data_IF_450421699420
#
_entry.id   IF_450421699420
#
_cell.length_a   1.000
_cell.length_b   1.000
_cell.length_c   1.000
_cell.angle_alpha   90.00
_cell.angle_beta   90.00
_cell.angle_gamma   90.00
#
_symmetry.space_group_name_H-M   'P 1'
#
loop_
_entity.id
_entity.type
_entity.pdbx_description
1 polymer ?
#
# COMPACT_ATOMS: atom_id res chain seq x y z
N UNK A 1 -20.21 12.24 22.18
CA UNK A 1 -19.53 11.47 22.08
C UNK A 1 -18.98 10.75 20.95
N UNK A 2 -17.62 11.28 21.26
CA UNK A 2 -16.51 11.31 20.01
C UNK A 2 -15.88 10.28 19.96
N UNK A 3 -15.48 9.21 19.00
CA UNK A 3 -14.43 8.13 19.32
C UNK A 3 -13.52 8.41 18.59
N UNK A 4 -12.52 7.84 20.07
CA UNK A 4 -11.24 8.49 19.62
C UNK A 4 -10.77 7.72 18.42
N UNK A 5 -10.09 8.26 17.43
CA UNK A 5 -9.79 8.29 15.76
C UNK A 5 -8.29 7.21 16.21
N UNK A 6 -8.33 5.95 15.05
CA UNK A 6 -7.91 4.63 15.30
C UNK A 6 -6.84 4.65 14.05
N UNK A 7 -5.96 3.95 14.63
CA UNK A 7 -4.51 4.63 13.65
C UNK A 7 -4.50 3.28 12.29
N UNK A 8 -5.36 2.55 12.04
CA UNK A 8 -4.93 1.99 11.01
C UNK A 8 -5.29 2.71 10.10
N UNK A 9 -4.67 3.10 8.91
CA UNK A 9 -5.14 3.72 7.21
C UNK A 9 -3.65 4.26 6.71
N UNK A 10 -2.60 4.58 6.68
CA UNK A 10 -1.13 4.37 6.54
C UNK A 10 -0.26 3.34 7.12
N UNK A 11 0.43 2.84 6.26
CA UNK A 11 1.49 1.30 6.76
C UNK A 11 2.61 1.28 6.58
N UNK A 12 3.47 1.36 5.26
CA UNK A 12 4.53 1.06 4.42
C UNK A 12 5.48 1.75 4.04
N UNK A 13 6.36 1.33 4.00
CA UNK A 13 8.27 1.31 3.47
C UNK A 13 9.81 2.05 4.29
N UNK A 14 10.37 0.92 4.49
CA UNK A 14 12.10 0.81 4.59
C UNK A 14 12.76 0.17 5.78
N UNK A 15 13.98 -0.71 5.67
CA UNK A 15 14.75 -0.55 4.49
C UNK A 15 15.92 -2.11 4.08
N UNK A 16 15.89 -2.31 2.87
CA UNK A 16 17.77 -1.59 2.29
C UNK A 16 17.58 -2.45 0.34
N UNK A 17 18.39 -2.38 -0.43
CA UNK A 17 20.04 -1.57 -0.20
C UNK A 17 20.09 -0.99 -1.49
N UNK A 18 21.36 -1.09 -2.18
CA UNK A 18 22.20 -0.63 -3.47
C UNK A 18 22.80 -1.39 -4.45
N UNK A 19 22.18 -0.88 -6.17
CA UNK A 19 22.72 -1.51 -7.31
C UNK A 19 22.37 -2.54 -8.45
N UNK A 20 22.94 -1.98 -9.47
CA UNK A 20 23.17 -3.03 -10.33
C UNK A 20 21.65 -2.91 -11.14
N UNK A 21 21.25 -2.46 -12.41
CA UNK A 21 20.37 -2.70 -13.61
C UNK A 21 20.69 -4.25 -14.33
N UNK A 22 20.21 -5.12 -13.97
CA UNK A 22 20.08 -6.22 -14.58
C UNK A 22 18.57 -6.41 -14.40
N UNK A 23 17.98 -7.36 -15.49
CA UNK A 23 16.51 -7.58 -15.73
C UNK A 23 16.48 -8.95 -15.03
N UNK A 24 16.23 -9.02 -13.98
CA UNK A 24 16.01 -10.08 -13.38
C UNK A 24 15.07 -10.90 -13.48
N UNK A 25 14.80 -11.76 -14.92
CA UNK A 25 13.69 -12.81 -14.72
C UNK A 25 12.73 -13.24 -14.07
N UNK A 26 11.64 -12.34 -13.65
CA UNK A 26 10.53 -12.66 -12.79
C UNK A 26 10.17 -11.42 -12.13
N UNK A 27 10.25 -10.41 -11.98
CA UNK A 27 10.51 -8.76 -11.36
C UNK A 27 9.32 -8.18 -12.50
N UNK A 28 8.49 -7.98 -12.02
CA UNK A 28 6.93 -7.64 -12.27
C UNK A 28 6.70 -6.27 -11.82
N UNK A 29 6.16 -5.12 -12.63
CA UNK A 29 5.82 -4.02 -11.86
C UNK A 29 4.76 -3.71 -12.82
N UNK A 30 3.75 -2.95 -11.86
CA UNK A 30 2.43 -2.32 -12.52
C UNK A 30 2.48 -1.17 -12.21
N UNK A 31 1.72 -0.02 -12.73
CA UNK A 31 1.44 1.61 -12.94
C UNK A 31 -0.01 1.57 -12.31
N UNK A 32 -0.61 2.44 -11.61
CA UNK A 32 -1.75 2.23 -11.41
C UNK A 32 -1.60 4.43 -11.50
N UNK A 33 -2.85 4.85 -11.83
CA UNK A 33 -3.73 6.12 -12.02
C UNK A 33 -4.56 6.35 -10.33
N UNK A 34 -4.56 7.44 -10.01
CA UNK A 34 -5.12 7.69 -8.69
C UNK A 34 -6.19 8.81 -8.90
N UNK A 35 -7.33 7.96 -8.82
CA UNK A 35 -8.61 8.73 -8.55
C UNK A 35 -9.10 9.03 -6.79
N UNK A 36 -9.43 10.16 -6.77
CA UNK A 36 -9.75 10.66 -5.51
C UNK A 36 -11.49 11.33 -5.44
N UNK A 37 -11.93 10.87 -4.48
CA UNK A 37 -13.93 11.47 -4.33
C UNK A 37 -13.59 11.87 -2.79
N UNK A 38 -14.24 12.86 -3.21
CA UNK A 38 -14.57 13.78 -1.70
C UNK A 38 -16.18 14.02 -1.76
N UNK A 39 -16.79 13.84 -0.64
CA UNK A 39 -18.28 14.06 -0.64
C UNK A 39 -18.37 15.61 0.81
N UNK A 40 -18.51 16.67 -0.39
CA UNK A 40 -18.83 17.74 0.70
C UNK A 40 -20.36 17.84 0.93
N UNK A 41 -20.57 18.41 2.43
CA UNK A 41 -21.62 18.43 3.06
C UNK A 41 -22.65 17.39 2.71
N UNK A 42 -22.30 15.75 2.88
CA UNK A 42 -23.28 15.00 2.26
C UNK A 42 -24.15 14.92 1.16
N UNK A 43 -23.95 16.03 0.49
CA UNK A 43 -25.06 15.46 -0.73
C UNK A 43 -24.45 14.78 -1.99
N UNK A 44 -23.20 15.60 -2.66
CA UNK A 44 -22.97 14.73 -3.56
C UNK A 44 -21.18 14.18 -3.54
N UNK A 45 -21.00 13.23 -4.47
CA UNK A 45 -19.13 12.92 -4.53
C UNK A 45 -18.75 13.74 -5.71
N UNK A 46 -17.76 14.61 -5.51
CA UNK A 46 -16.94 15.55 -6.35
C UNK A 46 -15.39 14.40 -6.40
N UNK A 47 -15.81 14.21 -7.97
CA UNK A 47 -14.44 13.21 -8.13
C UNK A 47 -13.33 13.68 -9.10
N UNK A 48 -11.83 13.82 -9.02
CA UNK A 48 -10.80 14.16 -9.60
C UNK A 48 -9.78 12.97 -9.66
N UNK A 49 -9.69 12.92 -11.65
CA UNK A 49 -8.81 11.49 -11.64
C UNK A 49 -7.14 12.57 -11.63
N UNK A 50 -6.46 11.47 -11.97
CA UNK A 50 -5.16 11.51 -12.36
C UNK A 50 -4.37 12.50 -11.01
N UNK A 51 -4.76 12.28 -10.09
CA UNK A 51 -4.31 13.05 -8.39
C UNK A 51 -2.89 12.63 -8.15
N UNK A 52 -2.49 11.89 -8.89
CA UNK A 52 -0.92 10.96 -8.37
C UNK A 52 -1.22 9.75 -9.08
N UNK A 53 -0.21 9.30 -8.70
CA UNK A 53 0.27 7.83 -8.91
C UNK A 53 0.74 6.87 -7.82
N UNK A 54 0.46 5.33 -8.57
CA UNK A 54 0.71 4.34 -7.12
C UNK A 54 1.64 2.64 -8.35
N UNK A 55 3.06 2.56 -7.78
CA UNK A 55 3.63 1.55 -8.82
C UNK A 55 3.39 0.64 -7.82
N UNK A 56 2.90 -0.58 -7.94
CA UNK A 56 3.57 -1.99 -7.57
C UNK A 56 4.38 -2.42 -8.38
N UNK A 57 5.06 -3.43 -7.27
CA UNK A 57 6.19 -4.56 -8.13
C UNK A 57 6.33 -5.66 -7.53
N UNK A 58 6.14 -6.80 -7.84
CA UNK A 58 6.37 -8.50 -7.25
C UNK A 58 7.77 -8.87 -8.36
N UNK A 59 8.91 -9.40 -7.08
CA UNK A 59 9.15 -10.07 -7.63
C UNK A 59 9.29 -11.61 -6.71
N UNK A 60 9.69 -12.74 -7.51
CA UNK A 60 9.56 -14.24 -6.98
C UNK A 60 10.66 -14.85 -7.54
N UNK A 61 11.73 -14.85 -6.76
CA UNK A 61 12.36 -16.02 -6.94
C UNK A 61 12.45 -17.46 -6.46
N UNK A 62 13.39 -18.35 -6.38
CA UNK A 62 13.27 -19.93 -6.01
C UNK A 62 12.97 -19.70 -4.10
N UNK A 63 13.95 -18.69 -3.77
CA UNK A 63 13.73 -18.48 -2.00
C UNK A 63 13.92 -16.99 -1.42
N UNK A 64 13.44 -15.89 -2.79
CA UNK A 64 13.10 -14.92 -2.09
C UNK A 64 11.78 -14.14 -2.83
N UNK A 65 10.66 -14.08 -2.09
CA UNK A 65 9.44 -13.45 -2.55
C UNK A 65 9.31 -11.71 -1.94
N UNK A 66 9.18 -10.72 -3.40
CA UNK A 66 9.47 -9.49 -2.28
C UNK A 66 7.87 -8.78 -3.05
N UNK A 67 7.78 -7.98 -2.33
CA UNK A 67 6.48 -7.07 -2.96
C UNK A 67 6.81 -5.81 -2.15
N UNK A 68 6.33 -4.67 -3.29
CA UNK A 68 6.59 -3.35 -2.73
C UNK A 68 5.39 -2.38 -3.67
N UNK A 69 4.77 -1.09 -2.47
CA UNK A 69 3.69 -0.34 -3.34
C UNK A 69 4.36 0.54 -3.11
N UNK A 70 4.72 1.59 -4.17
CA UNK A 70 4.70 3.53 -3.84
C UNK A 70 3.05 3.75 -4.07
N UNK A 71 2.60 4.66 -3.29
CA UNK A 71 1.77 5.40 -3.81
C UNK A 71 1.27 7.36 -3.35
N UNK A 72 1.38 7.80 -4.18
CA UNK A 72 1.08 8.96 -3.33
C UNK A 72 0.63 10.54 -4.46
N UNK A 73 -0.20 10.80 -3.77
CA UNK A 73 -0.38 12.30 -4.27
C UNK A 73 0.73 12.87 -5.07
N UNK A 74 0.25 13.73 -6.34
CA UNK A 74 1.57 14.66 -7.06
C UNK A 74 1.06 15.53 -6.36
N UNK A 75 1.59 16.63 -5.93
CA UNK A 75 1.20 18.23 -5.91
C UNK A 75 0.77 18.90 -6.94
N UNK A 76 1.26 18.85 -8.30
CA UNK A 76 1.03 19.39 -9.36
C UNK A 76 -0.17 19.19 -10.21
N UNK A 77 -0.78 18.37 -8.96
CA UNK A 77 -2.12 17.46 -10.06
C UNK A 77 -3.42 17.36 -9.31
N UNK A 78 -3.18 17.06 -7.67
CA UNK A 78 -3.68 16.96 -6.41
C UNK A 78 -4.52 18.78 -6.03
N UNK A 79 -5.93 18.79 -5.76
CA UNK A 79 -6.35 19.63 -5.26
C UNK A 79 -5.67 19.90 -4.41
N UNK A 80 -5.84 21.26 -3.95
CA UNK A 80 -4.78 22.18 -2.43
C UNK A 80 -3.33 21.93 -2.34
N UNK A 81 -2.71 21.31 -3.71
CA UNK A 81 -1.45 21.12 -3.79
C UNK A 81 -0.85 20.40 -2.73
N UNK A 82 -1.58 18.98 -2.40
CA UNK A 82 -1.62 17.77 -1.16
C UNK A 82 -0.17 17.03 -1.80
N UNK A 83 0.91 17.21 -1.03
CA UNK A 83 1.83 16.31 -1.02
C UNK A 83 1.75 14.67 -0.12
N UNK A 84 0.79 13.24 -0.40
CA UNK A 84 0.96 12.62 0.39
C UNK A 84 1.20 11.51 0.27
N UNK A 85 1.73 10.59 0.65
CA UNK A 85 2.44 9.67 -0.09
C UNK A 85 3.19 8.43 0.78
N UNK A 86 3.08 7.30 0.71
CA UNK A 86 3.47 6.70 1.17
C UNK A 86 4.41 5.14 -0.15
N UNK A 87 5.38 4.43 0.65
CA UNK A 87 6.01 3.24 0.00
C UNK A 87 5.61 1.87 0.58
N UNK A 88 6.40 1.00 0.24
CA UNK A 88 6.62 -0.25 1.25
C UNK A 88 7.33 -1.13 -0.13
N UNK A 89 8.34 -1.97 1.17
CA UNK A 89 8.48 -3.59 0.19
C UNK A 89 8.12 -4.31 1.39
N UNK A 90 8.01 -5.68 1.18
CA UNK A 90 7.83 -6.43 2.07
C UNK A 90 9.35 -7.60 1.38
N UNK A 91 10.19 -8.10 1.50
CA UNK A 91 11.12 -8.86 1.35
C UNK A 91 10.90 -10.04 2.67
N UNK A 92 11.00 -11.41 1.88
CA UNK A 92 10.39 -12.86 2.38
C UNK A 92 11.54 -13.64 1.86
N UNK A 93 12.48 -14.33 2.88
CA UNK A 93 13.17 -15.44 2.78
C UNK A 93 12.91 -16.25 3.36
N UNK A 94 12.49 -17.49 3.33
CA UNK A 94 12.03 -18.59 3.94
C UNK A 94 11.26 -17.95 5.11
N UNK A 95 12.00 -18.59 6.54
CA UNK A 95 10.92 -18.13 7.20
C UNK A 95 11.10 -16.62 7.92
N UNK A 96 12.80 -15.95 7.10
CA UNK A 96 12.77 -14.19 7.51
C UNK A 96 12.00 -13.75 6.81
N UNK A 97 11.88 -12.09 7.27
CA UNK A 97 11.22 -11.30 6.50
C UNK A 97 11.95 -10.30 6.84
N UNK A 98 11.65 -9.07 6.26
CA UNK A 98 12.38 -7.83 6.12
C UNK A 98 10.89 -7.00 5.68
N UNK A 99 10.34 -6.40 6.66
CA UNK A 99 9.09 -5.36 6.09
C UNK A 99 9.38 -3.71 6.69
N UNK A 100 8.82 -3.03 5.87
CA UNK A 100 9.68 -1.61 5.44
C UNK A 100 8.81 -0.70 5.67
N UNK A 101 8.56 0.17 6.58
CA UNK A 101 7.62 1.50 6.73
C UNK A 101 7.83 3.02 6.38
N UNK A 102 7.41 4.08 5.80
CA UNK A 102 7.44 5.56 5.40
C UNK A 102 6.42 5.90 4.41
N UNK A 103 5.83 6.89 5.62
CA UNK A 103 4.96 7.68 4.82
C UNK A 103 4.66 9.45 5.50
N UNK A 104 4.10 10.09 4.66
CA UNK A 104 3.76 11.58 5.19
C UNK A 104 3.35 11.01 6.77
N UNK A 105 3.23 12.09 7.22
CA UNK A 105 2.83 11.90 9.05
C UNK A 105 1.56 12.76 8.78
N UNK A 106 0.14 12.09 9.56
CA UNK A 106 -0.93 12.77 9.09
C UNK A 106 -1.81 12.83 10.86
N UNK A 107 -1.88 13.91 11.33
CA UNK A 107 -2.80 13.64 12.72
C UNK A 107 -4.34 14.35 12.27
N UNK A 108 -4.86 13.86 11.40
CA UNK A 108 -5.71 15.06 10.34
C UNK A 108 -7.08 13.82 10.84
N UNK A 109 -8.93 15.02 11.28
CA UNK A 109 -9.71 14.39 11.56
C UNK A 109 -10.80 15.19 9.99
N UNK A 110 -10.25 16.38 9.53
CA UNK A 110 -11.41 16.94 8.58
C UNK A 110 -10.60 18.00 7.65
N UNK A 111 -11.23 18.17 6.29
CA UNK A 111 -10.63 18.49 5.39
C UNK A 111 -10.07 20.10 5.69
N UNK A 112 -10.73 20.68 6.61
CA UNK A 112 -10.44 22.19 7.64
C UNK A 112 -9.53 22.41 8.26
N UNK A 113 -9.03 20.81 8.84
CA UNK A 113 -7.85 20.39 8.66
C UNK A 113 -6.66 20.35 8.09
N UNK A 114 -6.73 19.92 7.20
CA UNK A 114 -5.81 19.98 6.20
C UNK A 114 -5.88 20.66 5.52
N UNK A 115 -6.66 21.88 4.97
CA UNK A 115 -6.50 22.93 4.67
C UNK A 115 -5.63 24.29 5.31
N UNK A 116 -5.61 23.82 6.97
CA UNK A 116 -5.45 24.72 8.11
C UNK A 116 -3.92 24.02 8.46
N UNK A 117 -3.36 22.89 7.86
CA UNK A 117 -1.93 22.54 8.54
C UNK A 117 -1.23 22.82 7.04
N UNK A 118 -1.87 22.87 5.81
CA UNK A 118 -1.25 23.47 4.58
C UNK A 118 -0.72 24.78 4.95
N UNK A 119 -1.69 25.59 5.54
CA UNK A 119 -1.22 27.40 5.53
C UNK A 119 -0.12 27.64 6.89
N UNK A 120 -0.31 26.43 7.71
CA UNK A 120 0.83 26.84 9.10
C UNK A 120 2.19 25.84 8.60
N UNK A 121 2.13 25.12 7.58
CA UNK A 121 3.20 24.54 7.37
C UNK A 121 4.16 25.36 6.91
N UNK A 122 4.23 26.26 6.38
CA UNK A 122 5.09 27.22 5.83
C UNK A 122 6.60 27.48 6.74
N UNK A 123 6.52 26.10 7.43
CA UNK A 123 7.93 26.61 8.84
C UNK A 123 8.61 25.23 8.73
N UNK A 124 8.87 24.60 7.53
CA UNK A 124 9.84 24.26 6.72
C UNK A 124 10.48 22.36 7.42
N UNK A 125 10.17 22.02 7.66
CA UNK A 125 10.33 20.62 8.34
C UNK A 125 9.43 19.51 8.51
N UNK A 126 9.14 18.58 7.29
CA UNK A 126 7.92 17.55 7.21
C UNK A 126 8.54 16.17 7.47
N UNK A 127 7.51 15.69 8.65
CA UNK A 127 7.85 14.69 9.45
C UNK A 127 7.77 13.36 8.66
N UNK A 128 8.39 12.73 8.29
CA UNK A 128 8.11 11.50 8.15
C UNK A 128 8.57 9.74 8.97
N UNK A 129 7.38 8.87 8.90
CA UNK A 129 7.35 7.97 9.66
C UNK A 129 7.87 7.13 9.09
N UNK A 130 9.08 6.32 9.70
CA UNK A 130 9.76 5.31 9.00
C UNK A 130 9.24 4.21 10.09
N UNK A 131 8.94 2.92 9.33
CA UNK A 131 8.65 1.78 10.26
C UNK A 131 9.83 0.93 9.73
N UNK A 132 10.77 -0.15 10.80
CA UNK A 132 11.69 -1.07 10.33
C UNK A 132 11.03 -2.59 11.13
N UNK A 133 11.17 -3.61 10.41
CA UNK A 133 10.39 -4.53 11.07
C UNK A 133 11.38 -5.63 10.21
N UNK A 134 11.73 -6.97 11.22
CA UNK A 134 12.43 -8.00 10.81
C UNK A 134 11.43 -9.15 11.96
N UNK A 135 11.44 -10.17 11.38
CA UNK A 135 10.56 -11.74 11.49
C UNK A 135 11.76 -12.85 10.97
N UNK A 136 11.55 -14.00 11.89
CA UNK A 136 12.17 -15.15 11.91
C UNK A 136 11.22 -16.03 12.09
N UNK A 137 9.88 -15.94 11.27
CA UNK A 137 8.69 -17.20 11.83
C UNK A 137 8.14 -17.38 12.67
N UNK A 138 8.80 -16.87 13.66
CA UNK A 138 8.29 -16.93 15.71
C UNK A 138 7.58 -15.78 16.36
N UNK A 139 8.40 -14.64 15.20
CA UNK A 139 8.75 -13.39 16.47
C UNK A 139 8.40 -12.42 15.02
N UNK A 140 7.73 -11.32 15.37
CA UNK A 140 8.40 -10.26 14.69
C UNK A 140 8.60 -8.90 15.25
N UNK A 141 9.50 -7.94 15.18
CA UNK A 141 10.15 -6.98 15.59
C UNK A 141 10.20 -5.76 14.80
N UNK A 142 9.26 -4.69 15.77
CA UNK A 142 9.13 -3.59 15.34
C UNK A 142 9.13 -2.28 15.73
N UNK A 143 10.37 -1.38 14.94
CA UNK A 143 10.34 -0.38 15.28
C UNK A 143 9.74 0.90 14.25
N UNK A 144 9.31 2.03 15.18
CA UNK A 144 8.56 2.95 15.07
C UNK A 144 8.96 4.61 14.98
N UNK A 145 10.08 5.12 14.14
CA UNK A 145 10.74 6.05 14.31
C UNK A 145 9.87 7.46 13.29
N UNK A 146 10.38 8.52 13.94
CA UNK A 146 10.52 9.71 13.05
C UNK A 146 11.43 10.42 12.70
N UNK A 147 11.23 10.53 11.38
CA UNK A 147 12.62 11.65 10.54
C UNK A 147 12.32 13.25 10.36
N UNK A 148 12.89 13.73 10.19
CA UNK A 148 12.47 15.28 10.39
C UNK A 148 13.13 16.02 8.34
N UNK A 149 12.33 15.46 7.51
CA UNK A 149 12.94 15.96 6.14
C UNK A 149 13.18 17.33 6.43
N UNK A 150 14.31 17.66 5.77
CA UNK A 150 14.94 19.33 5.13
C UNK A 150 14.39 20.30 4.10
N UNK A 151 13.28 19.48 3.53
CA UNK A 151 12.60 19.67 2.53
C UNK A 151 11.08 19.29 2.65
N UNK A 152 10.31 19.45 1.38
CA UNK A 152 9.06 18.39 1.13
C UNK A 152 9.35 17.79 -0.18
N UNK A 153 9.96 16.59 0.45
CA UNK A 153 9.58 15.33 -0.28
C UNK A 153 8.62 15.01 -0.99
N UNK A 154 8.47 15.06 -2.42
CA UNK A 154 7.45 14.11 -3.54
C UNK A 154 7.46 12.87 -3.20
N UNK A 155 6.48 11.75 -4.00
CA UNK A 155 6.59 10.55 -4.13
C UNK A 155 7.38 10.13 -5.16
N UNK A 156 7.95 11.15 -5.93
CA UNK A 156 9.37 10.98 -7.04
C UNK A 156 10.75 10.91 -6.45
N UNK A 157 10.68 11.72 -5.13
CA UNK A 157 12.52 11.88 -4.12
C UNK A 157 12.44 10.36 -3.59
N UNK A 158 11.53 9.50 -3.34
CA UNK A 158 11.66 8.15 -2.46
C UNK A 158 12.72 8.19 -2.63
N UNK A 159 14.16 7.81 -3.30
CA UNK A 159 15.48 7.04 -3.15
C UNK A 159 16.44 7.65 -1.98
N UNK A 160 15.91 9.20 -2.06
CA UNK A 160 16.77 10.46 -1.30
C UNK A 160 16.00 10.32 0.31
N UNK A 161 14.71 10.22 0.52
CA UNK A 161 14.45 9.81 1.72
C UNK A 161 14.47 8.58 1.97
N UNK A 162 15.10 7.58 1.50
CA UNK A 162 15.51 6.05 1.25
C UNK A 162 16.41 6.19 2.37
N UNK A 163 17.45 7.13 1.27
CA UNK A 163 19.16 7.03 2.02
C UNK A 163 18.93 7.94 3.91
N UNK A 164 17.91 8.90 3.16
CA UNK A 164 18.07 10.02 4.78
C UNK A 164 17.24 9.06 5.88
N UNK A 165 16.10 8.42 5.68
CA UNK A 165 15.99 7.45 6.98
C UNK A 165 17.18 6.55 7.14
N UNK A 166 17.79 5.26 6.32
CA UNK A 166 18.95 4.72 6.27
C UNK A 166 19.89 5.67 7.48
N UNK A 167 20.44 7.06 7.20
CA UNK A 167 21.20 7.51 7.71
C UNK A 167 20.80 8.56 9.31
N UNK A 168 19.48 8.69 9.00
CA UNK A 168 18.98 9.06 11.43
C UNK A 168 18.87 7.87 11.75
N UNK A 169 19.81 7.65 12.53
CA UNK A 169 19.76 6.43 13.99
C UNK A 169 18.71 7.16 14.85
N UNK A 170 17.78 7.83 14.48
CA UNK A 170 16.95 8.31 15.61
C UNK A 170 16.14 7.19 16.69
N UNK A 171 15.77 7.37 17.47
CA UNK A 171 15.76 6.69 18.63
C UNK A 171 14.15 6.39 18.27
N UNK A 172 13.20 5.23 18.37
CA UNK A 172 12.74 4.52 17.83
C UNK A 172 11.68 3.57 18.82
N UNK A 173 10.30 4.45 18.97
CA UNK A 173 9.56 3.00 19.49
C UNK A 173 9.78 1.12 19.11
N UNK A 174 10.09 0.37 19.84
CA UNK A 174 10.50 -0.72 19.41
C UNK A 174 8.92 -1.54 20.31
N UNK A 175 8.36 -2.74 19.11
CA UNK A 175 7.55 -3.55 19.63
C UNK A 175 7.67 -4.72 19.44
N UNK A 176 7.69 -6.01 19.86
CA UNK A 176 7.51 -7.19 19.32
C UNK A 176 6.29 -8.08 19.45
N UNK A 177 6.01 -9.19 18.71
CA UNK A 177 4.71 -9.64 18.73
C UNK A 177 5.63 -11.02 18.69
N UNK A 178 4.35 -12.40 19.28
CA UNK A 178 4.71 -13.85 18.59
C UNK A 178 4.09 -13.52 17.49
N UNK A 179 4.39 -14.35 16.53
CA UNK A 179 3.77 -14.87 15.00
C UNK A 179 2.97 -16.29 15.72
N UNK A 180 1.91 -16.65 15.26
CA UNK A 180 1.07 -17.84 15.44
C UNK A 180 1.59 -18.37 13.93
N UNK A 181 1.70 -19.82 14.08
CA UNK A 181 2.13 -20.53 12.59
C UNK A 181 0.80 -20.11 11.60
N UNK A 182 1.75 -19.89 10.17
CA UNK A 182 1.03 -19.50 9.00
C UNK A 182 0.53 -18.14 9.16
N UNK A 183 1.28 -16.82 10.19
CA UNK A 183 0.83 -16.08 10.06
C UNK A 183 1.69 -14.88 9.30
N UNK A 184 1.81 -14.51 8.44
CA UNK A 184 2.55 -13.70 7.77
C UNK A 184 2.95 -12.32 8.17
N UNK A 185 4.58 -12.53 8.09
CA UNK A 185 5.18 -11.31 8.57
C UNK A 185 4.68 -9.74 7.87
N UNK A 186 4.01 -9.56 7.06
CA UNK A 186 3.74 -7.98 6.45
C UNK A 186 2.27 -7.94 6.07
N UNK A 187 1.54 -6.96 5.56
CA UNK A 187 0.50 -6.79 4.90
C UNK A 187 0.16 -6.94 3.37
N UNK A 188 1.05 -7.02 2.60
CA UNK A 188 1.30 -7.10 1.36
C UNK A 188 1.19 -8.40 0.76
N UNK A 189 1.89 -9.34 1.32
CA UNK A 189 1.96 -10.81 1.77
C UNK A 189 1.08 -11.33 2.00
N UNK A 190 0.26 -10.93 2.98
CA UNK A 190 -0.94 -11.77 3.32
C UNK A 190 -2.20 -10.95 2.53
N UNK A 191 -2.17 -10.22 1.88
CA UNK A 191 -2.78 -9.57 0.68
C UNK A 191 -2.90 -10.35 -0.63
N UNK A 192 -1.41 -10.65 -0.77
CA UNK A 192 -0.86 -11.28 -2.04
C UNK A 192 -1.80 -12.99 -1.99
N UNK A 193 -1.50 -13.60 -0.66
CA UNK A 193 -2.07 -14.88 -0.38
C UNK A 193 -3.61 -15.02 -0.31
N UNK A 194 -4.48 -13.61 -0.09
CA UNK A 194 -5.89 -13.37 0.35
C UNK A 194 -6.32 -13.81 -0.97
N UNK A 195 -5.52 -13.04 -2.27
CA UNK A 195 -6.31 -12.65 -3.77
C UNK A 195 -6.08 -14.79 -4.52
N UNK A 196 -5.35 -15.56 -3.95
CA UNK A 196 -5.45 -17.22 -4.56
C UNK A 196 -6.43 -17.70 -3.95
N UNK A 197 -6.63 -19.18 -4.79
CA UNK A 197 -7.90 -19.79 -4.56
C UNK A 197 -7.36 -20.76 -3.61
N UNK A 198 -8.66 -20.67 -2.73
CA UNK A 198 -8.19 -22.29 -1.23
C UNK A 198 -7.75 -21.49 -0.77
N UNK A 199 -7.16 -20.39 -0.25
CA UNK A 199 -6.11 -19.09 0.45
C UNK A 199 -7.35 -19.59 1.84
N UNK A 200 -6.24 -20.24 2.84
CA UNK A 200 -7.11 -19.61 4.64
C UNK A 200 -7.62 -18.25 4.61
N UNK A 201 -8.58 -18.81 5.63
CA UNK A 201 -9.41 -17.14 5.77
C UNK A 201 -9.64 -16.99 7.30
N UNK A 202 -9.65 -16.38 8.02
CA UNK A 202 -8.66 -15.26 8.04
C UNK A 202 -6.66 -15.51 7.34
N UNK A 203 -6.50 -14.99 7.12
CA UNK A 203 -4.83 -14.77 6.83
C UNK A 203 -4.74 -13.79 8.17
N UNK A 204 -3.77 -14.16 9.40
CA UNK A 204 -2.67 -13.57 10.09
C UNK A 204 -1.86 -13.01 9.80
N UNK A 205 -1.78 -11.71 9.75
CA UNK A 205 -0.24 -10.55 9.49
C UNK A 205 0.18 -9.96 10.82
N UNK A 206 1.26 -10.18 11.11
CA UNK A 206 2.02 -8.67 12.03
C UNK A 206 2.09 -7.87 10.61
N UNK A 207 1.89 -6.45 11.63
CA UNK A 207 1.79 -5.31 11.42
C UNK A 207 2.44 -4.03 12.05
N UNK A 208 2.85 -3.33 12.41
CA UNK A 208 3.12 -1.90 13.63
C UNK A 208 3.49 -2.39 14.59
N UNK A 209 4.42 -3.79 14.63
CA UNK A 209 3.81 -4.53 16.24
C UNK A 209 3.07 -4.80 17.03
N UNK A 210 2.11 -4.94 16.05
CA UNK A 210 0.23 -5.88 16.10
C UNK A 210 0.06 -7.09 15.38
N UNK A 211 -0.61 -8.06 15.74
CA UNK A 211 -1.36 -8.55 15.04
C UNK A 211 -2.68 -7.92 14.48
N UNK A 212 -2.74 -8.80 12.69
CA UNK A 212 -4.14 -8.20 12.36
C UNK A 212 -4.42 -10.01 11.97
N UNK A 213 -6.09 -9.86 11.55
CA UNK A 213 -6.67 -10.83 10.70
C UNK A 213 -7.09 -9.98 9.71
N UNK A 214 -6.66 -10.47 8.15
CA UNK A 214 -7.43 -10.26 6.97
C UNK A 214 -7.95 -11.19 6.16
N UNK A 215 -9.20 -10.95 6.16
CA UNK A 215 -10.52 -11.69 5.99
C UNK A 215 -10.94 -11.13 4.21
N UNK A 216 -10.93 -12.06 3.12
CA UNK A 216 -11.66 -12.49 2.30
C UNK A 216 -13.16 -12.18 2.38
N UNK A 217 -14.09 -11.45 1.94
CA UNK A 217 -15.52 -11.56 2.04
C UNK A 217 -16.05 -11.95 1.09
N UNK A 218 -17.11 -10.83 0.49
CA UNK A 218 -17.66 -10.93 -0.47
C UNK A 218 -17.00 -11.37 -2.02
N UNK A 219 -17.35 -12.23 -3.00
CA UNK A 219 -16.54 -12.47 -3.99
C UNK A 219 -17.90 -12.32 -5.50
N UNK A 220 -17.26 -11.89 -6.38
CA UNK A 220 -17.72 -11.47 -7.76
C UNK A 220 -17.06 -11.99 -8.47
N UNK A 221 -17.05 -13.08 -9.31
CA UNK A 221 -16.29 -12.99 -10.66
C UNK A 221 -16.73 -12.39 -11.60
N UNK A 222 -15.89 -12.05 -12.87
CA UNK A 222 -16.08 -10.68 -13.84
C UNK A 222 -15.50 -11.68 -15.00
N UNK A 223 -15.94 -11.71 -16.32
CA UNK A 223 -15.37 -12.67 -17.27
C UNK A 223 -14.57 -11.98 -17.86
N UNK A 224 -14.26 -10.49 -17.96
CA UNK A 224 -13.48 -9.97 -18.63
C UNK A 224 -13.77 -8.58 -17.64
N UNK A 225 -12.51 -7.66 -17.16
CA UNK A 225 -12.26 -6.75 -16.46
C UNK A 225 -11.81 -5.39 -17.87
N UNK A 226 -11.99 -4.15 -17.75
CA UNK A 226 -12.36 -3.44 -18.25
C UNK A 226 -11.96 -2.21 -17.90
N UNK A 227 -10.06 -1.52 -18.70
CA UNK A 227 -10.28 -0.16 -17.90
C UNK A 227 -9.38 0.72 -18.76
N UNK A 228 -10.51 1.94 -19.19
CA UNK A 228 -10.61 2.47 -20.76
C UNK A 228 -11.05 1.76 -21.81
N UNK A 229 -10.21 1.92 -22.71
CA UNK A 229 -9.93 0.83 -23.98
C UNK A 229 -9.46 -0.66 -23.66
N UNK A 230 -9.03 -0.45 -22.41
CA UNK A 230 -7.57 -2.24 -22.41
C UNK A 230 -8.59 -2.95 -21.93
N UNK A 231 -8.20 -4.04 -22.62
CA UNK A 231 -9.11 -5.74 -21.48
C UNK A 231 -8.01 -6.32 -20.65
N UNK A 232 -8.14 -6.45 -19.65
CA UNK A 232 -7.31 -7.48 -18.35
C UNK A 232 -7.67 -8.75 -18.58
N UNK A 233 -9.27 -8.70 -19.43
CA UNK A 233 -9.35 -10.41 -18.88
C UNK A 233 -10.44 -10.78 -17.65
N UNK A 234 -10.30 -12.33 -17.28
CA UNK A 234 -11.08 -12.42 -16.53
C UNK A 234 -10.51 -11.98 -14.92
N UNK A 235 -11.39 -11.93 -14.23
CA UNK A 235 -10.93 -11.09 -12.88
C UNK A 235 -12.08 -11.69 -11.69
N UNK A 236 -11.41 -11.78 -10.14
CA UNK A 236 -12.39 -11.47 -8.98
C UNK A 236 -12.22 -10.07 -8.82
N UNK A 237 -13.72 -9.20 -8.34
CA UNK A 237 -14.12 -8.28 -7.34
C UNK A 237 -14.20 -8.86 -5.75
N UNK A 238 -13.27 -8.41 -5.08
CA UNK A 238 -13.29 -9.02 -3.63
C UNK A 238 -13.14 -7.84 -2.77
N UNK A 239 -13.76 -7.94 -1.10
CA UNK A 239 -14.15 -7.00 -0.34
C UNK A 239 -13.22 -7.85 0.79
N UNK A 240 -12.48 -6.73 1.19
CA UNK A 240 -11.73 -7.30 2.42
C UNK A 240 -11.87 -6.60 3.80
N UNK A 241 -11.48 -7.46 4.78
CA UNK A 241 -11.68 -6.86 6.48
C UNK A 241 -10.39 -6.81 7.21
N UNK A 242 -9.69 -5.88 7.11
CA UNK A 242 -8.56 -6.55 8.20
C UNK A 242 -8.84 -6.20 9.72
N UNK A 243 -8.77 -6.99 10.22
CA UNK A 243 -8.90 -6.42 11.62
C UNK A 243 -8.01 -7.02 12.84
N UNK A 244 -7.65 -5.97 14.32
CA UNK A 244 -6.80 -5.73 14.63
C UNK A 244 -6.93 -6.79 15.92
N UNK A 245 -6.23 -7.45 15.82
CA UNK A 245 -6.19 -7.92 17.10
C UNK A 245 -6.15 -7.61 18.62
N UNK A 246 -5.74 -6.43 18.84
CA UNK A 246 -5.23 -5.64 20.03
C UNK A 246 -6.60 -5.01 20.34
N UNK A 247 -7.38 -4.36 19.39
CA UNK A 247 -8.83 -3.30 19.69
C UNK A 247 -9.74 -3.49 19.12
N UNK A 248 -10.11 -4.70 18.08
CA UNK A 248 -10.89 -5.20 17.25
C UNK A 248 -11.34 -4.03 16.33
N UNK A 249 -10.09 -2.80 15.78
CA UNK A 249 -10.49 -2.17 14.63
C UNK A 249 -10.57 -2.82 13.71
N UNK A 250 -11.17 -2.20 12.81
CA UNK A 250 -11.78 -2.94 11.54
C UNK A 250 -10.92 -1.97 10.16
N UNK A 251 -9.85 -2.11 9.53
CA UNK A 251 -10.05 -1.47 8.15
C UNK A 251 -11.05 -2.16 7.05
N UNK A 252 -11.32 -1.67 5.89
CA UNK A 252 -12.41 -2.21 5.15
C UNK A 252 -12.18 -1.40 3.66
N UNK A 253 -11.04 -1.84 2.63
CA UNK A 253 -11.48 -2.11 1.39
C UNK A 253 -11.28 -3.13 0.44
N UNK A 254 -11.82 -2.84 -1.02
CA UNK A 254 -12.45 -4.07 -2.06
C UNK A 254 -10.73 -3.65 -3.22
N UNK A 255 -10.83 -4.74 -3.67
CA UNK A 255 -9.68 -5.14 -4.71
C UNK A 255 -9.99 -5.94 -6.21
N UNK A 256 -10.27 -5.43 -6.95
CA UNK A 256 -10.25 -6.47 -8.29
C UNK A 256 -9.18 -6.79 -8.49
N UNK A 257 -8.97 -8.18 -8.76
CA UNK A 257 -7.68 -8.39 -9.48
C UNK A 257 -7.78 -9.68 -10.49
N UNK A 258 -7.08 -9.87 -11.10
CA UNK A 258 -6.47 -10.46 -12.44
C UNK A 258 -6.76 -12.23 -12.17
N UNK A 259 -7.53 -13.21 -12.98
CA UNK A 259 -7.16 -14.66 -12.80
C UNK A 259 -6.62 -15.51 -12.90
N UNK A 260 -6.01 -14.79 -14.78
CA UNK A 260 -5.15 -15.62 -15.40
C UNK A 260 -4.33 -14.91 -16.00
N UNK A 261 -3.44 -15.34 -16.69
CA UNK A 261 -2.34 -14.75 -17.74
C UNK A 261 -1.26 -14.06 -16.89
N UNK A 262 -0.77 -12.71 -17.53
CA UNK A 262 0.03 -12.14 -16.74
C UNK A 262 -0.36 -11.00 -15.95
N UNK A 263 -1.69 -11.09 -15.77
CA UNK A 263 -2.40 -10.49 -14.81
C UNK A 263 -3.03 -11.52 -13.76
N UNK A 264 -2.31 -12.34 -13.58
CA UNK A 264 -2.40 -13.64 -12.59
C UNK A 264 -2.63 -13.12 -11.27
N UNK A 265 -3.27 -13.13 -10.43
CA UNK A 265 -3.00 -12.10 -8.78
C UNK A 265 -2.52 -10.89 -8.81
N UNK A 266 -2.40 -10.34 -10.36
CA UNK A 266 -2.40 -8.64 -9.97
C UNK A 266 -3.54 -7.76 -9.55
N UNK A 267 -3.70 -6.90 -8.84
CA UNK A 267 -4.81 -6.32 -8.40
C UNK A 267 -5.07 -5.01 -10.01
N UNK A 268 -5.87 -4.93 -10.26
CA UNK A 268 -6.64 -4.33 -11.29
C UNK A 268 -7.00 -2.94 -11.00
N UNK A 269 -7.96 -2.87 -9.76
CA UNK A 269 -8.66 -1.71 -9.14
C UNK A 269 -8.51 -2.48 -7.82
N UNK A 270 -8.49 -1.27 -6.63
CA UNK A 270 -8.05 -1.00 -5.76
C UNK A 270 -8.93 0.31 -4.91
N UNK A 271 -10.00 0.06 -4.22
CA UNK A 271 -10.81 0.89 -3.88
C UNK A 271 -10.91 0.86 -1.92
N UNK A 272 -10.27 1.99 -1.41
CA UNK A 272 -10.26 2.43 0.35
C UNK A 272 -11.24 3.66 0.44
N UNK A 273 -11.82 3.82 1.79
CA UNK A 273 -12.59 4.62 2.03
C UNK A 273 -12.31 4.96 3.11
N UNK A 274 -11.04 5.84 3.74
CA UNK A 274 -10.48 6.36 5.09
C UNK A 274 -11.76 6.93 5.65
N UNK A 275 -12.49 7.49 5.28
CA UNK A 275 -13.73 8.49 5.93
C UNK A 275 -14.97 8.42 5.02
N UNK A 276 -15.85 8.64 5.88
CA UNK A 276 -17.32 8.45 5.11
C UNK A 276 -17.52 9.70 4.02
N UNK A 277 -16.18 11.02 3.98
CA UNK A 277 -16.26 11.58 2.97
C UNK A 277 -15.58 11.63 2.26
N UNK A 278 -14.25 10.53 2.06
CA UNK A 278 -13.25 10.52 1.07
C UNK A 278 -13.17 9.31 0.54
N UNK A 279 -13.05 8.91 -0.27
CA UNK A 279 -12.57 7.23 -1.41
C UNK A 279 -11.50 7.85 -2.22
N UNK A 280 -10.63 7.02 -1.70
CA UNK A 280 -9.28 6.92 -2.79
C UNK A 280 -9.58 5.43 -3.46
N UNK A 281 -9.28 5.41 -5.10
CA UNK A 281 -9.79 4.53 -6.27
C UNK A 281 -8.07 4.67 -6.99
N UNK A 282 -7.24 3.14 -6.79
CA UNK A 282 -6.45 2.90 -7.83
C UNK A 282 -6.84 2.34 -8.93
N UNK A 283 -6.31 2.50 -9.82
CA UNK A 283 -6.92 1.67 -11.31
C UNK A 283 -5.71 1.28 -12.16
N UNK A 284 -5.25 0.22 -12.56
CA UNK A 284 -4.46 -0.19 -13.58
C UNK A 284 -4.01 0.58 -14.50
N UNK A 285 -2.95 0.79 -15.31
CA UNK A 285 -2.78 2.13 -16.24
C UNK A 285 -1.69 1.15 -16.97
N UNK A 286 -1.29 0.04 -17.36
CA UNK A 286 -0.42 -0.69 -18.01
C UNK A 286 -0.57 -1.20 -18.92
N UNK A 287 -1.14 -0.22 -20.07
CA UNK A 287 -2.11 0.10 -21.43
C UNK A 287 -1.11 -0.64 -22.48
N UNK A 288 0.25 -0.51 -22.33
CA UNK A 288 1.72 -1.19 -23.10
C UNK A 288 1.77 -2.02 -22.83
N UNK A 289 2.02 -2.92 -21.07
CA UNK A 289 2.09 -4.10 -21.10
C UNK A 289 0.84 -5.14 -21.21
N UNK A 290 -0.64 -4.49 -21.05
CA UNK A 290 -1.12 -5.74 -21.81
C UNK A 290 -1.34 -5.47 -22.72
N UNK A 291 -1.55 -4.49 -23.77
CA UNK A 291 -1.33 -5.05 -25.31
C UNK A 291 0.06 -6.33 -25.53
N UNK A 292 1.06 -6.19 -24.78
CA UNK A 292 1.74 -6.98 -25.10
C UNK A 292 1.85 -8.49 -24.78
N UNK A 293 1.20 -8.32 -23.75
CA UNK A 293 0.36 -9.57 -23.01
C UNK A 293 -0.94 -10.45 -23.92
N UNK A 294 -1.59 -9.28 -24.27
CA UNK A 294 -3.04 -9.89 -25.23
C UNK A 294 -2.49 -10.74 -26.41
N UNK A 295 -1.00 -10.09 -27.09
CA UNK A 295 -0.58 -10.73 -28.43
C UNK A 295 0.42 -12.14 -28.10
N UNK A 296 0.72 -12.30 -26.54
CA UNK A 296 1.31 -13.67 -26.51
C UNK A 296 0.73 -14.82 -26.26
N UNK A 297 -0.75 -14.70 -26.93
CA UNK A 297 -1.52 -15.56 -26.64
C UNK A 297 -1.85 -16.52 -27.86
N UNK A 298 -1.23 -16.31 -28.77
CA UNK A 298 -0.93 -16.77 -30.08
C UNK A 298 0.16 -17.55 -30.70
N UNK A 299 0.87 -18.64 -29.67
CA UNK A 299 1.96 -19.54 -30.64
C UNK A 299 1.76 -21.02 -29.87
#
# INVERSE_FOLDING_TARGET
MIRRLSAGAFALALTFALTAALHAAGAERHHYRITARVRPLVVFWITRDGVGDAVLTRSQASDETRYSLLIGSDPERAPFHINRWGYIEEEIRGREARLTGLMTQSDEESIAQAESNIRSQSSGRHPFKVIETTADGERATSRVRVIAAPEDYTVRQLPILLDLAQRERTEGTSRVVRLPEGARPGFLAAVADAMREGSPNPITYAYYGRLYALRRTRTQRIADFQSGATAYGPAIAAEFVSTSAHDGEQTRFSITYGTAGAFAEVPLRVTYQPRWWMQVELTIDDAADALAAADGVRR
#
